data_IF_959299917008
#
_entry.id   IF_959299917008
#
_cell.length_a   1.000
_cell.length_b   1.000
_cell.length_c   1.000
_cell.angle_alpha   90.00
_cell.angle_beta   90.00
_cell.angle_gamma   90.00
#
_symmetry.space_group_name_H-M   'P 1'
#
loop_
_entity.id
_entity.type
_entity.pdbx_description
1 polymer ?
#
# COMPACT_ATOMS: atom_id res chain seq x y z
N UNK A 1 12.43 18.62 -28.32
CA UNK A 1 12.20 17.62 -29.47
C UNK A 1 10.81 16.96 -29.37
N UNK A 2 10.08 16.48 -29.89
CA UNK A 2 8.76 15.58 -30.23
C UNK A 2 8.42 14.61 -28.96
N UNK A 3 9.87 13.58 -28.75
CA UNK A 3 10.10 12.69 -27.69
C UNK A 3 10.31 13.13 -26.46
N UNK A 4 11.09 13.88 -26.49
CA UNK A 4 11.22 14.59 -25.15
C UNK A 4 10.01 15.56 -24.00
N UNK A 5 9.24 15.81 -25.20
CA UNK A 5 7.50 16.45 -24.69
C UNK A 5 6.95 14.81 -24.17
N UNK A 6 6.72 13.54 -24.82
CA UNK A 6 6.41 12.87 -24.45
C UNK A 6 6.45 12.05 -23.00
N UNK A 7 8.23 11.86 -23.37
CA UNK A 7 8.65 10.76 -22.08
C UNK A 7 9.50 11.39 -20.92
N UNK A 8 9.72 12.53 -21.22
CA UNK A 8 10.59 13.55 -20.58
C UNK A 8 12.07 13.53 -20.46
N UNK A 9 12.10 12.42 -20.28
CA UNK A 9 13.49 11.91 -20.75
C UNK A 9 13.58 10.89 -21.60
N UNK A 10 15.06 9.87 -21.87
CA UNK A 10 15.40 9.29 -22.79
C UNK A 10 15.55 7.64 -21.91
N UNK A 11 15.42 7.73 -20.84
CA UNK A 11 15.80 6.32 -20.45
C UNK A 11 14.21 5.87 -20.28
N UNK A 12 12.60 6.70 -20.01
CA UNK A 12 11.40 6.66 -19.79
C UNK A 12 11.18 6.46 -21.64
N UNK A 13 11.54 7.20 -22.31
CA UNK A 13 11.57 6.75 -23.79
C UNK A 13 11.69 4.91 -24.20
N UNK A 14 13.10 4.84 -23.65
CA UNK A 14 13.26 3.70 -23.64
C UNK A 14 12.29 2.77 -22.56
N UNK A 15 12.46 3.14 -21.59
CA UNK A 15 11.68 1.99 -20.37
C UNK A 15 9.93 1.75 -21.16
N UNK A 16 9.48 3.00 -21.32
CA UNK A 16 7.99 2.96 -21.58
C UNK A 16 7.31 2.60 -22.88
N UNK A 17 8.12 3.20 -24.08
CA UNK A 17 8.65 2.93 -25.13
C UNK A 17 8.98 1.72 -26.00
N UNK A 18 9.97 1.70 -26.07
CA UNK A 18 10.88 1.05 -27.13
C UNK A 18 10.99 -0.56 -26.44
N UNK A 19 10.85 -0.76 -24.88
CA UNK A 19 11.17 -1.96 -24.12
C UNK A 19 10.07 -1.95 -22.91
N UNK A 20 8.87 -1.71 -23.41
CA UNK A 20 7.76 -1.49 -22.48
C UNK A 20 7.43 -3.34 -21.56
N UNK A 21 8.23 -4.38 -21.93
CA UNK A 21 8.40 -5.48 -21.80
C UNK A 21 9.34 -5.92 -20.96
N UNK A 22 10.28 -4.71 -20.43
CA UNK A 22 11.34 -4.92 -19.53
C UNK A 22 12.58 -6.19 -19.96
N UNK A 23 12.85 -6.50 -21.22
CA UNK A 23 13.41 -7.68 -21.89
C UNK A 23 14.91 -6.84 -21.94
N UNK A 24 15.28 -5.59 -22.26
CA UNK A 24 16.62 -4.91 -21.64
C UNK A 24 17.01 -4.65 -23.53
N UNK A 25 16.03 -5.16 -24.57
CA UNK A 25 16.67 -4.77 -25.74
C UNK A 25 15.52 -4.72 -26.80
N UNK A 26 15.67 -4.72 -27.73
CA UNK A 26 14.47 -4.24 -29.07
C UNK A 26 14.91 -4.51 -30.43
N UNK A 27 14.46 -5.10 -30.95
CA UNK A 27 14.24 -5.58 -32.54
C UNK A 27 14.23 -4.46 -33.44
N UNK A 28 14.37 -4.52 -34.42
CA UNK A 28 14.26 -3.37 -35.90
C UNK A 28 12.40 -2.98 -36.40
N UNK A 29 11.92 -4.02 -35.67
CA UNK A 29 10.52 -3.93 -36.21
C UNK A 29 9.73 -3.01 -34.94
N UNK A 30 9.77 -3.76 -33.66
CA UNK A 30 9.52 -2.85 -32.46
C UNK A 30 10.33 -1.61 -32.71
N UNK A 31 10.90 -1.07 -32.76
CA UNK A 31 11.97 0.14 -32.56
C UNK A 31 10.92 1.08 -33.63
N UNK A 32 10.68 0.57 -35.04
CA UNK A 32 9.90 0.87 -36.12
C UNK A 32 8.81 1.23 -35.91
N UNK A 33 7.96 0.58 -35.27
CA UNK A 33 6.66 0.76 -34.76
C UNK A 33 6.66 1.73 -33.64
N UNK A 34 7.46 1.48 -32.54
CA UNK A 34 7.34 2.72 -31.59
C UNK A 34 7.88 4.46 -32.28
N UNK A 35 9.09 4.09 -33.15
CA UNK A 35 8.99 5.76 -33.56
C UNK A 35 7.89 6.02 -34.74
N UNK A 36 6.97 5.00 -35.28
CA UNK A 36 5.91 5.56 -35.82
C UNK A 36 4.58 6.20 -34.88
N UNK A 37 4.30 5.31 -33.80
CA UNK A 37 3.75 6.00 -32.75
C UNK A 37 3.97 7.20 -31.63
N UNK A 38 5.42 7.53 -31.66
CA UNK A 38 5.85 9.14 -31.39
C UNK A 38 5.60 10.05 -32.27
N UNK A 39 5.18 9.40 -33.75
CA UNK A 39 4.88 10.56 -34.37
C UNK A 39 6.20 11.22 -34.97
N UNK A 40 7.05 9.92 -35.27
CA UNK A 40 8.48 10.19 -36.03
C UNK A 40 8.23 9.65 -37.70
N UNK A 41 8.47 11.09 -38.73
CA UNK A 41 8.12 11.05 -39.88
C UNK A 41 9.17 10.14 -40.69
N UNK A 42 10.12 10.01 -40.55
CA UNK A 42 11.70 9.61 -40.89
C UNK A 42 12.03 8.00 -41.39
N UNK A 43 12.91 7.53 -41.82
CA UNK A 43 12.99 6.01 -41.92
C UNK A 43 13.60 5.90 -41.21
N UNK A 44 13.12 5.41 -40.09
CA UNK A 44 13.18 4.31 -38.67
C UNK A 44 14.12 3.06 -38.85
N UNK A 45 14.08 2.39 -39.98
CA UNK A 45 15.07 1.35 -40.45
C UNK A 45 15.98 1.80 -40.57
N UNK A 46 16.43 2.59 -41.49
CA UNK A 46 17.43 3.34 -41.68
C UNK A 46 18.67 4.03 -40.00
N UNK A 47 17.48 4.46 -39.49
CA UNK A 47 18.31 4.77 -38.27
C UNK A 47 18.83 3.80 -37.33
N UNK A 48 17.93 2.84 -37.33
CA UNK A 48 17.98 1.65 -36.65
C UNK A 48 19.42 0.90 -37.00
N UNK A 49 19.79 0.30 -38.26
CA UNK A 49 20.82 0.22 -38.53
C UNK A 49 21.79 1.39 -38.63
N UNK A 50 21.79 2.58 -38.47
CA UNK A 50 23.03 3.20 -38.13
C UNK A 50 23.07 3.55 -37.08
N UNK A 51 22.55 3.62 -36.10
CA UNK A 51 22.65 3.29 -34.70
C UNK A 51 23.26 2.10 -34.20
N UNK A 52 23.25 0.87 -34.93
CA UNK A 52 23.89 -0.30 -34.66
C UNK A 52 25.15 -0.41 -35.13
N UNK A 53 25.45 0.38 -36.25
CA UNK A 53 27.22 0.35 -36.57
C UNK A 53 27.73 -0.58 -37.17
N UNK A 54 28.69 -1.01 -36.32
CA UNK A 54 29.21 -2.08 -36.53
C UNK A 54 28.90 -3.02 -35.24
N UNK A 55 27.99 -2.98 -34.47
CA UNK A 55 27.89 -3.97 -33.65
C UNK A 55 27.00 -4.95 -34.48
N UNK A 56 27.77 -6.37 -34.27
CA UNK A 56 27.31 -7.62 -34.51
C UNK A 56 26.03 -7.91 -34.09
N UNK A 57 24.46 -7.62 -34.58
CA UNK A 57 23.73 -8.27 -33.95
C UNK A 57 22.10 -7.48 -34.18
N UNK A 58 20.68 -8.82 -34.17
CA UNK A 58 19.64 -7.96 -34.51
C UNK A 58 19.03 -7.51 -33.48
N UNK A 59 19.57 -7.23 -32.68
CA UNK A 59 18.98 -6.11 -31.11
C UNK A 59 19.67 -5.23 -30.86
N UNK A 60 18.86 -4.08 -30.41
CA UNK A 60 19.72 -3.13 -30.34
C UNK A 60 19.22 -3.27 -28.51
N UNK A 61 20.16 -2.19 -27.86
CA UNK A 61 20.33 -2.77 -26.09
C UNK A 61 20.61 -0.58 -25.92
N UNK A 62 19.84 -0.11 -24.45
CA UNK A 62 19.62 0.91 -24.28
C UNK A 62 21.42 1.31 -24.37
N UNK A 63 22.54 0.57 -23.92
CA UNK A 63 23.54 0.72 -24.46
C UNK A 63 24.47 1.21 -25.60
N UNK A 64 24.11 0.82 -26.44
CA UNK A 64 24.18 0.83 -27.71
C UNK A 64 23.24 2.51 -28.41
N UNK A 65 21.73 2.30 -27.96
CA UNK A 65 20.83 3.43 -28.33
C UNK A 65 21.62 4.92 -27.94
N UNK A 66 21.76 4.76 -25.95
CA UNK A 66 21.88 5.85 -25.60
C UNK A 66 22.80 5.56 -24.08
N UNK A 67 24.23 5.57 -24.55
CA UNK A 67 25.30 5.30 -23.31
C UNK A 67 25.18 6.29 -22.24
N UNK A 68 24.78 7.22 -22.19
CA UNK A 68 24.14 8.09 -21.00
C UNK A 68 23.12 7.67 -20.24
N UNK A 69 22.06 7.56 -20.95
CA UNK A 69 20.84 6.90 -20.29
C UNK A 69 21.54 5.25 -19.75
N UNK A 70 22.09 4.48 -20.50
CA UNK A 70 22.38 3.73 -19.84
C UNK A 70 23.29 3.39 -18.64
N UNK A 71 24.24 4.47 -18.60
CA UNK A 71 25.03 5.05 -17.28
C UNK A 71 24.49 5.81 -15.96
N UNK A 72 23.31 6.29 -16.60
CA UNK A 72 22.48 6.50 -15.47
C UNK A 72 21.07 5.99 -14.70
N UNK A 73 21.63 4.69 -15.53
CA UNK A 73 20.54 3.53 -15.26
C UNK A 73 21.67 2.86 -13.83
N UNK A 74 22.39 2.60 -14.61
CA UNK A 74 23.83 2.04 -13.83
C UNK A 74 23.99 2.51 -12.46
N UNK A 75 23.91 3.70 -12.20
CA UNK A 75 23.39 4.46 -10.98
C UNK A 75 22.13 4.58 -10.27
N UNK A 76 21.53 3.96 -10.61
CA UNK A 76 20.16 4.30 -10.21
C UNK A 76 19.45 5.95 -10.37
N UNK A 77 20.56 6.30 -11.14
CA UNK A 77 19.53 7.58 -11.67
C UNK A 77 18.51 7.72 -12.54
N UNK A 78 17.35 7.09 -11.87
CA UNK A 78 16.07 6.58 -13.09
C UNK A 78 15.85 8.75 -13.99
N UNK A 79 16.06 9.64 -13.24
CA UNK A 79 15.72 11.00 -13.57
C UNK A 79 17.07 11.31 -14.52
N UNK A 80 18.07 10.43 -14.80
CA UNK A 80 19.11 11.19 -15.52
C UNK A 80 19.40 13.10 -15.34
N UNK A 81 19.87 13.23 -13.62
CA UNK A 81 19.96 13.65 -13.05
C UNK A 81 21.41 14.41 -13.41
N UNK A 82 22.28 12.72 -13.67
CA UNK A 82 23.67 13.08 -13.35
C UNK A 82 24.23 13.22 -14.96
N UNK A 83 23.35 13.18 -15.76
CA UNK A 83 23.78 13.58 -17.28
C UNK A 83 22.82 14.48 -17.58
N UNK A 84 22.47 15.75 -17.41
CA UNK A 84 22.06 16.68 -17.23
C UNK A 84 23.12 17.89 -17.76
N UNK A 85 23.28 17.97 -19.06
CA UNK A 85 24.39 18.90 -19.71
C UNK A 85 23.36 20.30 -20.35
N UNK A 86 22.27 20.62 -19.77
CA UNK A 86 21.44 22.08 -19.92
C UNK A 86 22.59 23.00 -19.56
N UNK A 87 23.21 24.10 -20.91
CA UNK A 87 23.79 24.96 -20.77
C UNK A 87 22.78 25.93 -19.86
N UNK A 88 22.97 26.54 -18.76
CA UNK A 88 22.10 27.79 -18.07
C UNK A 88 23.29 29.01 -18.05
N UNK A 89 22.44 30.03 -17.95
CA UNK A 89 22.85 31.54 -17.92
C UNK A 89 23.35 31.51 -16.59
N UNK A 90 24.09 31.41 -15.95
CA UNK A 90 24.96 31.19 -14.75
C UNK A 90 24.60 33.00 -14.39
N UNK A 91 24.62 34.10 -15.42
CA UNK A 91 25.25 35.47 -14.71
C UNK A 91 23.77 35.56 -14.61
N UNK A 92 22.80 35.32 -15.04
CA UNK A 92 21.40 35.82 -15.01
C UNK A 92 20.59 35.16 -13.75
N UNK A 93 21.13 34.52 -13.13
CA UNK A 93 20.27 33.30 -12.14
C UNK A 93 20.49 34.37 -10.73
N UNK A 94 19.76 34.32 -9.58
CA UNK A 94 20.16 34.53 -8.26
C UNK A 94 20.80 33.71 -7.33
N UNK A 95 21.27 34.03 -6.45
CA UNK A 95 22.22 32.76 -5.88
C UNK A 95 21.07 31.49 -5.50
N UNK A 96 19.87 31.99 -5.15
CA UNK A 96 19.03 30.59 -5.04
C UNK A 96 19.00 30.11 -5.94
N UNK A 97 18.37 30.19 -6.86
CA UNK A 97 18.39 29.78 -8.32
C UNK A 97 19.81 28.94 -8.60
N UNK A 98 21.10 29.50 -8.54
CA UNK A 98 22.22 28.63 -8.69
C UNK A 98 22.50 27.55 -7.84
N UNK A 99 22.07 27.52 -6.16
CA UNK A 99 21.72 26.54 -5.64
C UNK A 99 21.01 25.32 -5.90
N UNK A 100 19.83 25.80 -6.23
CA UNK A 100 19.02 25.25 -6.81
C UNK A 100 18.95 24.12 -7.97
N UNK A 101 19.86 24.87 -8.63
CA UNK A 101 20.51 24.15 -9.87
C UNK A 101 21.78 23.46 -9.91
N UNK A 102 22.59 23.28 -8.78
CA UNK A 102 23.15 22.19 -8.56
C UNK A 102 22.93 20.47 -8.49
N UNK A 103 24.01 19.86 -9.26
CA UNK A 103 23.63 18.84 -9.22
C UNK A 103 23.68 18.18 -7.85
N UNK A 104 24.68 18.46 -6.91
CA UNK A 104 24.14 17.42 -5.56
C UNK A 104 23.26 17.73 -4.28
N UNK A 105 22.26 19.27 -4.74
CA UNK A 105 21.18 19.18 -4.53
C UNK A 105 20.38 19.01 -4.66
N UNK A 106 19.69 18.98 -6.16
CA UNK A 106 18.89 18.22 -7.21
C UNK A 106 19.13 16.60 -6.85
N UNK A 107 19.99 15.90 -6.76
CA UNK A 107 20.24 14.55 -6.53
C UNK A 107 20.30 14.48 -4.96
N UNK A 108 20.36 15.26 -4.10
CA UNK A 108 20.07 15.09 -2.71
C UNK A 108 18.28 15.24 -2.64
N UNK A 109 17.91 16.23 -3.21
CA UNK A 109 16.60 16.25 -3.52
C UNK A 109 15.21 14.83 -3.78
N UNK A 110 16.43 14.48 -4.81
CA UNK A 110 15.77 12.96 -5.49
C UNK A 110 15.73 11.87 -4.82
N UNK A 111 17.25 11.13 -4.13
CA UNK A 111 17.09 10.41 -3.02
C UNK A 111 16.47 10.42 -2.12
N UNK A 112 16.21 11.73 -1.21
CA UNK A 112 15.33 12.16 -0.24
C UNK A 112 14.25 11.69 -0.50
N UNK A 113 13.19 11.86 -1.32
CA UNK A 113 12.11 11.83 -2.06
C UNK A 113 11.61 10.43 -2.34
N UNK A 114 12.96 9.55 -2.92
CA UNK A 114 12.78 8.12 -3.30
C UNK A 114 12.80 7.35 -2.36
N UNK A 115 14.03 7.57 -1.04
CA UNK A 115 13.57 7.06 0.29
C UNK A 115 12.68 7.17 0.87
N UNK A 116 11.37 8.20 0.63
CA UNK A 116 10.70 8.29 1.47
C UNK A 116 9.08 7.39 0.95
N UNK A 117 9.28 7.86 -0.26
CA UNK A 117 8.34 6.66 -1.24
C UNK A 117 8.41 4.98 -0.44
N UNK A 118 9.64 4.93 -0.72
CA UNK A 118 9.94 3.30 -0.44
C UNK A 118 9.69 2.96 0.94
N UNK A 119 10.23 4.08 2.08
CA UNK A 119 9.62 3.70 3.02
C UNK A 119 7.81 3.57 3.08
N UNK A 120 7.25 4.92 3.27
CA UNK A 120 6.29 5.05 2.63
C UNK A 120 5.78 3.29 1.90
N UNK A 121 5.80 2.69 1.37
CA UNK A 121 5.54 1.38 0.32
C UNK A 121 5.78 0.22 1.37
N UNK A 122 7.05 0.16 2.25
CA UNK A 122 7.09 -0.58 3.19
C UNK A 122 5.89 -0.65 4.31
N UNK A 123 6.07 0.50 4.60
CA UNK A 123 4.88 1.03 6.02
C UNK A 123 3.32 0.25 5.69
N UNK A 124 3.17 0.82 4.65
CA UNK A 124 2.19 0.01 3.58
C UNK A 124 1.61 -1.52 3.53
N UNK A 125 2.78 -2.01 3.09
CA UNK A 125 3.48 -3.33 2.86
C UNK A 125 2.88 -4.07 4.53
N UNK A 126 4.11 -3.29 5.82
CA UNK A 126 3.33 -4.46 6.52
C UNK A 126 2.05 -4.04 7.25
N UNK A 127 1.52 -3.01 6.60
CA UNK A 127 0.59 -2.65 8.01
C UNK A 127 -0.88 -3.44 7.45
N UNK A 128 -0.81 -4.07 5.78
CA UNK A 128 -1.55 -5.29 5.23
C UNK A 128 -1.47 -6.37 5.37
N UNK A 129 -0.12 -6.76 6.08
CA UNK A 129 0.75 -8.04 6.35
C UNK A 129 0.45 -8.22 7.92
N UNK A 130 -0.12 -7.08 8.41
CA UNK A 130 -0.43 -7.30 9.84
C UNK A 130 -1.84 -8.51 9.87
N UNK A 131 -1.79 -9.19 10.38
CA UNK A 131 -2.90 -10.72 10.72
C UNK A 131 -3.09 -10.03 12.20
N UNK A 132 -2.99 -9.32 12.49
CA UNK A 132 -3.66 -9.29 14.07
C UNK A 132 -4.94 -9.30 14.34
N UNK A 133 -5.41 -9.08 15.69
CA UNK A 133 -7.05 -9.44 15.57
C UNK A 133 -7.55 -8.35 15.71
N UNK A 134 -7.72 -7.26 15.07
CA UNK A 134 -7.88 -5.53 14.35
C UNK A 134 -9.51 -5.18 13.67
N UNK A 135 -9.90 -6.57 13.60
CA UNK A 135 -11.87 -6.49 13.57
C UNK A 135 -12.42 -7.18 14.57
N UNK A 136 -13.89 -6.76 14.01
CA UNK A 136 -14.84 -7.39 15.11
C UNK A 136 -14.87 -9.12 14.48
N UNK A 137 -15.00 -9.04 13.93
CA UNK A 137 -14.65 -10.59 13.16
C UNK A 137 -13.81 -11.08 13.26
N UNK A 138 -12.18 -11.10 13.71
CA UNK A 138 -11.35 -11.74 13.92
C UNK A 138 -11.45 -12.35 15.40
N UNK A 139 -11.55 -10.98 16.25
CA UNK A 139 -12.18 -10.63 18.00
C UNK A 139 -13.29 -11.92 18.24
N UNK A 140 -13.94 -12.12 17.15
CA UNK A 140 -14.90 -13.13 17.53
C UNK A 140 -14.59 -14.61 17.13
N UNK A 141 -13.87 -14.62 16.19
CA UNK A 141 -13.14 -16.10 15.49
C UNK A 141 -12.53 -16.39 16.70
N UNK A 142 -11.26 -15.34 17.39
CA UNK A 142 -10.33 -15.87 18.03
C UNK A 142 -11.16 -16.46 19.87
N UNK A 143 -12.19 -15.54 20.14
CA UNK A 143 -12.76 -16.15 21.02
C UNK A 143 -13.37 -17.45 20.98
N UNK A 144 -14.10 -17.94 19.65
CA UNK A 144 -14.64 -18.95 19.81
C UNK A 144 -13.30 -20.29 19.90
N UNK A 145 -12.35 -19.65 18.76
CA UNK A 145 -11.41 -20.87 18.99
C UNK A 145 -11.01 -20.90 20.66
N UNK A 146 -10.92 -19.87 21.36
CA UNK A 146 -10.09 -20.19 22.66
C UNK A 146 -11.07 -20.69 24.07
N UNK A 147 -12.08 -19.67 23.35
CA UNK A 147 -13.77 -20.31 24.88
C UNK A 147 -14.54 -21.64 24.00
N UNK A 148 -14.38 -22.04 23.00
CA UNK A 148 -15.46 -22.96 22.33
C UNK A 148 -16.59 -22.07 21.90
N UNK A 149 -17.33 -21.18 22.18
CA UNK A 149 -18.38 -20.57 21.73
C UNK A 149 -18.18 -19.01 21.96
N UNK A 150 -19.45 -18.23 21.53
CA UNK A 150 -19.55 -16.62 21.99
C UNK A 150 -19.92 -16.90 23.25
N UNK A 151 -20.76 -17.63 23.65
CA UNK A 151 -21.52 -17.83 25.09
C UNK A 151 -20.41 -18.00 26.01
N UNK A 152 -19.89 -18.86 25.89
CA UNK A 152 -18.98 -19.28 26.80
C UNK A 152 -17.45 -18.49 26.92
N UNK A 153 -17.23 -17.57 25.56
CA UNK A 153 -16.64 -16.39 25.75
C UNK A 153 -17.13 -15.33 27.00
N UNK A 154 -18.53 -15.14 26.75
CA UNK A 154 -19.23 -14.11 27.75
C UNK A 154 -19.18 -14.66 28.56
N UNK A 155 -19.24 -15.39 29.63
CA UNK A 155 -19.42 -15.79 31.00
C UNK A 155 -17.42 -16.27 31.44
N UNK A 156 -17.01 -16.79 30.48
CA UNK A 156 -15.40 -17.01 30.57
C UNK A 156 -14.62 -16.07 30.71
N UNK A 157 -14.88 -15.02 29.99
CA UNK A 157 -13.86 -13.66 29.71
C UNK A 157 -14.51 -12.37 29.65
N UNK A 158 -16.00 -11.93 29.93
CA UNK A 158 -16.77 -10.93 29.67
C UNK A 158 -17.30 -10.36 30.75
N UNK A 159 -17.87 -10.95 31.53
CA UNK A 159 -18.56 -11.28 32.32
C UNK A 159 -18.71 -12.40 33.34
N UNK A 160 -17.23 -12.50 33.68
CA UNK A 160 -17.31 -13.74 34.67
C UNK A 160 -17.76 -13.36 35.88
N UNK A 161 -17.99 -12.53 36.60
CA UNK A 161 -19.29 -12.35 37.68
C UNK A 161 -20.79 -12.34 37.53
N UNK A 162 -20.88 -12.74 36.21
CA UNK A 162 -22.29 -12.98 36.24
C UNK A 162 -23.30 -11.66 36.31
N UNK A 163 -23.00 -10.68 35.66
CA UNK A 163 -23.64 -9.57 36.63
C UNK A 163 -24.97 -9.05 35.17
N UNK A 164 -24.79 -9.59 34.05
CA UNK A 164 -25.55 -9.71 32.69
C UNK A 164 -25.06 -8.52 31.79
N UNK A 165 -24.14 -7.77 32.48
CA UNK A 165 -23.92 -6.27 31.51
C UNK A 165 -21.88 -6.06 31.60
N UNK A 166 -22.01 -5.46 30.65
CA UNK A 166 -20.10 -5.29 30.71
C UNK A 166 -20.08 -3.95 30.22
N UNK A 167 -19.06 -3.01 30.98
CA UNK A 167 -18.68 -1.43 30.63
C UNK A 167 -17.52 -1.59 29.38
N UNK A 168 -17.60 -0.55 28.95
CA UNK A 168 -16.78 -0.59 27.66
C UNK A 168 -15.22 -0.74 28.42
N UNK A 169 -14.90 -0.05 29.96
CA UNK A 169 -14.22 -0.09 30.77
C UNK A 169 -13.54 -1.61 30.91
N UNK A 170 -14.60 -1.95 31.35
CA UNK A 170 -14.75 -3.87 31.55
C UNK A 170 -14.28 -4.67 30.30
N UNK A 171 -14.67 -4.53 29.46
CA UNK A 171 -14.54 -5.09 28.28
C UNK A 171 -13.10 -4.87 27.41
N UNK A 172 -12.96 -3.44 27.41
CA UNK A 172 -11.47 -3.25 26.63
C UNK A 172 -10.44 -3.36 27.86
N UNK A 173 -10.60 -3.87 29.36
CA UNK A 173 -9.48 -4.72 30.31
C UNK A 173 -9.70 -6.05 29.99
N UNK A 174 -10.60 -6.75 29.92
CA UNK A 174 -10.50 -8.06 29.52
C UNK A 174 -10.04 -8.31 28.40
N UNK A 175 -10.38 -7.68 27.17
CA UNK A 175 -9.91 -7.87 25.44
C UNK A 175 -8.24 -7.44 25.82
N UNK A 176 -7.80 -6.29 26.41
CA UNK A 176 -6.49 -6.33 26.60
C UNK A 176 -6.18 -7.67 27.28
N UNK A 177 -6.43 -8.05 28.32
CA UNK A 177 -5.57 -9.15 28.91
C UNK A 177 -5.74 -10.24 28.69
N UNK A 178 -6.74 -10.98 27.94
CA UNK A 178 -6.95 -11.92 27.12
C UNK A 178 -6.76 -12.44 25.86
N UNK A 179 -7.16 -11.42 24.78
CA UNK A 179 -6.69 -11.38 23.51
C UNK A 179 -5.36 -10.18 23.14
N UNK A 180 -4.62 -11.04 22.23
CA UNK A 180 -3.44 -9.36 21.74
C UNK A 180 -4.37 -8.73 20.49
N UNK A 181 -5.33 -8.24 21.01
CA UNK A 181 -6.35 -7.63 19.87
C UNK A 181 -5.74 -5.92 19.97
N UNK A 182 -5.05 -5.74 18.77
CA UNK A 182 -3.86 -4.13 18.49
C UNK A 182 -4.77 -3.46 17.95
N UNK A 183 -6.44 -3.42 17.50
CA UNK A 183 -7.18 -2.64 16.67
C UNK A 183 -7.73 -1.10 17.78
N UNK A 184 -8.26 -1.10 17.15
CA UNK A 184 -9.61 0.79 18.19
C UNK A 184 -10.44 0.08 18.91
N UNK A 185 -10.41 0.22 19.79
CA UNK A 185 -11.25 -0.02 20.88
C UNK A 185 -12.69 0.45 20.71
N UNK A 186 -12.57 1.97 20.62
CA UNK A 186 -13.55 2.84 20.37
C UNK A 186 -14.27 2.46 19.22
N UNK A 187 -13.91 2.20 18.01
CA UNK A 187 -14.23 1.40 16.65
C UNK A 187 -15.15 -0.21 17.14
N UNK A 188 -14.23 -1.03 17.57
CA UNK A 188 -14.53 -2.06 18.56
C UNK A 188 -16.42 -2.02 18.84
N UNK A 189 -16.29 -1.20 20.27
CA UNK A 189 -17.09 -1.16 20.79
C UNK A 189 -18.45 -0.42 19.84
N UNK A 190 -17.92 0.93 19.72
CA UNK A 190 -19.67 1.09 18.48
C UNK A 190 -19.97 0.10 17.41
N UNK A 191 -19.04 -1.01 17.04
CA UNK A 191 -19.37 -1.80 16.16
C UNK A 191 -20.24 -3.25 16.92
N UNK A 192 -19.92 -3.02 17.90
CA UNK A 192 -20.67 -3.71 18.82
C UNK A 192 -21.80 -3.58 19.78
N UNK A 193 -22.17 -2.54 20.31
CA UNK A 193 -22.95 -1.77 20.58
C UNK A 193 -23.38 -1.04 20.29
N UNK A 194 -25.09 -0.29 20.03
CA UNK A 194 -25.73 0.42 19.92
C UNK A 194 -25.28 2.09 20.44
N UNK A 195 -25.22 3.00 19.86
CA UNK A 195 -24.35 4.35 19.95
C UNK A 195 -24.66 4.76 21.43
N UNK A 196 -25.84 5.06 21.72
CA UNK A 196 -26.48 5.60 23.21
C UNK A 196 -26.77 4.59 24.41
N UNK A 197 -26.04 3.16 24.29
CA UNK A 197 -26.09 2.39 25.41
C UNK A 197 -24.76 2.16 26.26
N UNK A 198 -25.14 2.07 27.51
CA UNK A 198 -24.13 2.60 28.26
C UNK A 198 -23.55 1.06 28.40
N UNK A 199 -23.72 -0.04 27.95
CA UNK A 199 -23.07 -1.07 28.42
C UNK A 199 -23.84 -2.10 27.22
N UNK A 200 -22.52 -3.42 26.89
CA UNK A 200 -23.28 -4.41 26.82
C UNK A 200 -23.77 -5.79 26.64
N UNK A 201 -24.85 -5.73 26.49
CA UNK A 201 -25.39 -7.41 26.71
C UNK A 201 -24.93 -8.56 26.32
N UNK A 202 -25.60 -9.35 26.87
CA UNK A 202 -25.33 -10.63 26.22
C UNK A 202 -25.91 -10.58 24.20
N UNK A 203 -27.61 -10.37 24.20
CA UNK A 203 -28.23 -9.73 23.02
C UNK A 203 -27.04 -8.76 21.96
N UNK A 204 -26.44 -8.01 22.08
CA UNK A 204 -25.27 -7.38 21.38
C UNK A 204 -24.14 -8.28 21.41
N UNK A 205 -23.97 -9.28 21.87
CA UNK A 205 -22.67 -10.35 21.70
C UNK A 205 -23.24 -11.64 21.16
N UNK A 206 -24.16 -12.40 21.77
CA UNK A 206 -24.65 -13.59 21.08
C UNK A 206 -26.60 -13.26 20.80
N UNK A 207 -26.64 -12.84 19.80
CA UNK A 207 -28.43 -13.03 20.15
C UNK A 207 -29.21 -14.03 20.41
N UNK A 208 -28.07 -15.31 19.54
CA UNK A 208 -29.25 -16.66 19.69
C UNK A 208 -29.37 -17.15 21.27
N UNK A 209 -28.11 -17.05 21.74
CA UNK A 209 -27.75 -17.42 23.15
C UNK A 209 -29.28 -16.58 23.85
N UNK A 210 -28.65 -14.85 23.94
CA UNK A 210 -30.14 -14.31 24.68
C UNK A 210 -31.31 -14.64 24.10
N UNK A 211 -31.87 -15.17 23.30
CA UNK A 211 -33.59 -15.33 23.06
C UNK A 211 -33.23 -16.53 23.86
N UNK A 212 -32.66 -17.83 23.75
CA UNK A 212 -33.13 -19.28 24.13
C UNK A 212 -33.09 -19.14 25.67
N UNK A 213 -32.14 -18.12 26.62
CA UNK A 213 -32.06 -17.42 27.94
C UNK A 213 -33.55 -16.67 28.02
N UNK A 214 -33.66 -16.08 27.41
CA UNK A 214 -35.01 -15.02 27.92
C UNK A 214 -36.58 -16.30 27.66
N UNK A 215 -36.75 -17.13 26.59
CA UNK A 215 -37.23 -18.00 26.38
C UNK A 215 -37.58 -18.74 27.82
N UNK A 216 -36.24 -19.39 27.69
CA UNK A 216 -35.88 -20.47 29.07
C UNK A 216 -36.51 -19.45 30.23
N UNK A 217 -36.17 -18.01 30.79
CA UNK A 217 -36.21 -17.36 31.82
C UNK A 217 -38.09 -17.62 31.85
N UNK A 218 -38.90 -17.09 30.76
CA UNK A 218 -40.24 -16.98 30.47
C UNK A 218 -40.80 -18.33 31.03
N UNK A 219 -40.61 -19.55 30.37
CA UNK A 219 -40.95 -20.66 30.48
C UNK A 219 -40.79 -20.85 32.12
N UNK A 220 -40.04 -20.36 32.58
CA UNK A 220 -40.07 -20.63 34.65
C UNK A 220 -40.73 -19.46 34.81
N UNK A 221 -40.99 -18.59 34.80
CA UNK A 221 -42.05 -17.48 35.48
C UNK A 221 -43.40 -18.49 35.31
N UNK A 222 -43.61 -18.81 33.76
CA UNK A 222 -45.41 -19.48 33.74
C UNK A 222 -45.46 -20.25 34.75
N UNK A 223 -44.18 -21.40 35.15
CA UNK A 223 -44.76 -22.27 35.45
C UNK A 223 -44.35 -22.12 36.80
N UNK A 224 -43.41 -21.97 38.03
CA UNK A 224 -43.26 -21.45 39.17
C UNK A 224 -43.65 -20.20 39.85
N UNK A 225 -44.75 -19.27 39.05
CA UNK A 225 -45.02 -18.07 39.70
C UNK A 225 -43.31 -17.44 40.00
N UNK A 226 -43.41 -15.94 40.64
CA UNK A 226 -42.45 -14.54 40.41
C UNK A 226 -41.38 -15.68 41.17
N UNK A 227 -40.25 -15.37 40.79
CA UNK A 227 -38.59 -16.00 41.14
C UNK A 227 -38.15 -14.52 42.09
N UNK A 228 -38.28 -14.35 43.34
CA UNK A 228 -37.73 -13.33 43.94
C UNK A 228 -36.15 -13.39 43.97
#
# INVERSE_FOLDING_TARGET
GKMRGKHGNMFNAWKNGFDAGDHGRVDEACFARQCQRDGFDGDAALIFRTLMGRVKGKFMTLQTFDPPSYQALGRGDQKMITTDHERRDVLGMTFEERQASMLSVKWTAEVSAMSRAHYDMLCQHQRDSDKGCNTTEALKAYLIRRYGSLTAAWRGCLDPMNTGKVTLEAFTQAIRQRCGYTGSFPKLWANLVKPDAPCMLLHDWDPEAAEVLWDFRLWLLQKFGNIV
#
